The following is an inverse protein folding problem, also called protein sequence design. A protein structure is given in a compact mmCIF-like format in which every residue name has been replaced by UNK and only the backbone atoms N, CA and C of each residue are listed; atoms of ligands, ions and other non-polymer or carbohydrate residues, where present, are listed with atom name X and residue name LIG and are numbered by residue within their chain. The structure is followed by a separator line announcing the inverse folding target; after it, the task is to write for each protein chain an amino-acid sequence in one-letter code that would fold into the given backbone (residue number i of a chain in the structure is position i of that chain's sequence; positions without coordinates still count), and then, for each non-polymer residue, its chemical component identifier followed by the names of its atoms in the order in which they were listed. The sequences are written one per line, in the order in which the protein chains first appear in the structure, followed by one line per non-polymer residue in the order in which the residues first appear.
data_IF_612049457073
#
_entry.id   IF_612049457073
#
_cell.length_a   1.000
_cell.length_b   1.000
_cell.length_c   1.000
_cell.angle_alpha   90.00
_cell.angle_beta   90.00
_cell.angle_gamma   90.00
#
_symmetry.space_group_name_H-M   'P 1'
#
loop_
_entity.id
_entity.type
_entity.pdbx_description
1 polymer ?
#
# COMPACT_ATOMS: atom_id res chain seq x y z
N UNK A 1 -11.75 7.25 0.54
CA UNK A 1 -12.68 5.48 0.96
C UNK A 1 -12.75 4.72 -0.83
N UNK A 2 -12.17 4.29 -1.51
CA UNK A 2 -13.03 3.70 -2.32
C UNK A 2 -13.00 2.49 -1.96
N UNK A 3 -14.21 2.43 -2.49
CA UNK A 3 -14.87 1.23 -1.39
C UNK A 3 -14.85 -0.30 -2.20
N UNK A 4 -14.08 -0.47 -3.28
CA UNK A 4 -13.19 -1.41 -3.94
C UNK A 4 -11.78 -2.00 -3.32
N UNK A 5 -10.91 -1.25 -2.46
CA UNK A 5 -10.03 -1.32 -1.88
C UNK A 5 -9.75 -0.57 -0.89
N UNK A 6 -10.52 -0.48 0.27
CA UNK A 6 -10.20 0.15 1.88
C UNK A 6 -9.16 -0.11 2.03
N UNK A 7 -8.33 -1.28 1.91
CA UNK A 7 -6.78 -1.72 2.85
C UNK A 7 -5.85 -0.66 2.21
N UNK A 8 -6.02 -1.17 0.63
CA UNK A 8 -4.68 -0.45 0.00
C UNK A 8 -5.04 1.37 0.23
N UNK A 9 -6.12 1.88 -0.09
CA UNK A 9 -6.73 3.28 0.24
C UNK A 9 -6.03 3.74 1.80
N UNK A 10 -6.33 3.12 2.68
CA UNK A 10 -5.84 3.40 3.71
C UNK A 10 -4.16 3.46 3.96
N UNK A 11 -3.70 2.14 3.82
CA UNK A 11 -2.36 2.19 3.61
C UNK A 11 -1.61 3.64 2.72
N UNK A 12 -2.28 3.79 1.03
CA UNK A 12 -1.75 4.75 0.67
C UNK A 12 -2.16 6.21 1.21
N UNK A 13 -3.32 6.50 1.87
CA UNK A 13 -3.57 7.42 1.92
C UNK A 13 -3.74 8.10 3.95
N UNK A 14 -3.50 7.18 4.28
CA UNK A 14 -3.13 7.10 5.69
C UNK A 14 -1.50 6.74 6.19
N UNK A 15 -0.78 6.10 6.00
CA UNK A 15 0.58 5.93 6.01
C UNK A 15 1.59 6.56 4.91
N UNK A 16 0.93 6.82 3.44
CA UNK A 16 1.48 7.30 3.10
C UNK A 16 1.36 8.54 2.20
N UNK A 17 0.20 9.78 3.23
CA UNK A 17 0.21 11.11 2.73
C UNK A 17 1.53 11.83 2.48
N UNK A 18 1.05 13.36 2.81
CA UNK A 18 2.14 14.45 2.06
C UNK A 18 3.19 14.61 3.08
N UNK A 19 2.64 14.02 4.63
CA UNK A 19 3.55 14.95 5.65
C UNK A 19 4.00 13.22 6.42
N UNK A 20 3.99 12.04 6.18
CA UNK A 20 4.74 11.01 6.33
C UNK A 20 6.02 10.65 6.67
N UNK A 21 6.64 11.46 6.09
CA UNK A 21 8.23 11.87 6.20
C UNK A 21 8.38 12.66 7.74
N UNK A 22 7.47 13.17 8.04
CA UNK A 22 7.55 13.99 9.36
C UNK A 22 7.21 13.58 10.53
N UNK A 23 5.60 12.85 10.49
CA UNK A 23 5.38 11.71 11.01
C UNK A 23 6.14 10.44 11.27
N UNK A 24 6.63 9.97 10.95
CA UNK A 24 7.40 8.76 10.99
C UNK A 24 8.95 8.92 11.27
N UNK A 25 9.36 10.57 11.27
CA UNK A 25 10.86 10.59 11.05
C UNK A 25 11.89 10.42 10.41
N UNK A 26 11.17 9.54 8.85
CA UNK A 26 11.91 9.12 7.92
C UNK A 26 11.04 8.92 6.49
N UNK A 27 12.25 9.14 5.67
CA UNK A 27 11.75 8.80 4.44
C UNK A 27 11.70 7.63 3.61
N UNK A 28 12.19 6.41 4.50
CA UNK A 28 11.95 5.02 4.19
C UNK A 28 10.79 4.02 4.24
N UNK A 29 10.19 3.88 3.40
CA UNK A 29 9.07 3.45 3.13
C UNK A 29 9.05 2.12 3.41
N UNK A 30 10.26 1.14 3.74
CA UNK A 30 10.13 -0.04 4.13
C UNK A 30 10.28 -0.20 5.62
N UNK A 31 10.26 1.15 6.50
CA UNK A 31 10.21 1.26 7.50
C UNK A 31 8.49 1.47 7.76
N UNK A 32 8.44 2.33 6.90
CA UNK A 32 6.68 2.72 6.92
C UNK A 32 5.72 1.67 7.16
N UNK A 33 5.84 1.07 6.04
CA UNK A 33 5.38 -0.54 5.82
C UNK A 33 5.80 -1.51 7.02
N UNK A 34 6.76 -1.38 7.44
CA UNK A 34 6.88 -2.01 9.03
C UNK A 34 5.99 -1.76 10.33
N UNK A 35 6.15 -0.53 10.14
CA UNK A 35 5.30 0.07 11.55
C UNK A 35 3.41 -0.58 10.81
N UNK A 36 2.87 -0.13 9.41
CA UNK A 36 1.84 -1.00 9.15
C UNK A 36 1.35 -2.25 9.23
N UNK A 37 2.49 -2.65 9.31
CA UNK A 37 2.21 -4.33 9.14
C UNK A 37 1.85 -4.70 10.55
N UNK A 38 2.68 -4.32 11.50
CA UNK A 38 2.74 -4.55 13.09
C UNK A 38 1.63 -3.81 13.56
N UNK A 39 0.98 -2.53 13.01
CA UNK A 39 -0.17 -1.66 13.76
C UNK A 39 -1.70 -2.30 13.43
N UNK A 40 -1.47 -3.11 12.54
CA UNK A 40 -3.26 -3.92 11.94
C UNK A 40 -3.02 -5.46 11.90
N UNK A 41 -3.93 -5.65 12.11
CA UNK A 41 -4.62 -7.16 12.31
C UNK A 41 -4.77 -8.15 11.38
N UNK A 42 -3.77 -9.19 11.65
CA UNK A 42 -3.95 -10.05 10.49
C UNK A 42 -4.89 -10.36 9.37
N UNK A 43 -6.36 -10.46 10.12
CA UNK A 43 -7.12 -10.48 9.09
C UNK A 43 -7.40 -9.07 7.62
N UNK A 44 -7.01 -7.79 8.77
CA UNK A 44 -6.69 -6.68 7.49
C UNK A 44 -5.29 -7.04 6.23
N UNK A 45 -4.40 -7.42 7.19
CA UNK A 45 -3.27 -8.10 6.43
C UNK A 45 -3.49 -8.98 5.42
N UNK A 46 -4.46 -9.71 5.34
CA UNK A 46 -4.87 -11.27 4.13
C UNK A 46 -5.81 -9.96 3.84
N UNK A 47 -6.75 -9.34 3.53
CA UNK A 47 -7.46 -8.44 2.80
C UNK A 47 -6.78 -7.51 2.34
N UNK A 48 -5.74 -6.75 2.48
CA UNK A 48 -5.03 -5.80 1.75
C UNK A 48 -4.12 -6.84 0.41
N UNK A 49 -3.79 -7.99 0.62
CA UNK A 49 -3.06 -8.56 -0.22
C UNK A 49 -4.22 -9.42 -0.89
N UNK A 50 -5.47 -9.45 -0.49
CA UNK A 50 -6.56 -9.80 -1.86
C UNK A 50 -6.69 -8.59 -2.35
N UNK A 51 -6.78 -7.37 -1.73
CA UNK A 51 -7.05 -6.17 -2.80
C UNK A 51 -5.99 -5.98 -3.53
N UNK A 52 -4.67 -6.05 -3.38
CA UNK A 52 -3.86 -5.82 -3.86
C UNK A 52 -3.62 -6.99 -5.20
N UNK A 53 -3.86 -7.96 -5.16
CA UNK A 53 -3.76 -9.15 -5.96
C UNK A 53 -5.19 -8.55 -6.81
N UNK A 54 -6.25 -8.38 -6.96
CA UNK A 54 -7.34 -8.10 -7.38
C UNK A 54 -7.43 -6.81 -8.68
N UNK A 55 -6.60 -6.13 -8.00
CA UNK A 55 -6.61 -4.70 -8.24
C UNK A 55 -5.17 -4.60 -9.59
N UNK A 56 -3.77 -5.68 -9.33
CA UNK A 56 -2.94 -6.21 -10.34
C UNK A 56 -3.59 -6.56 -11.59
N UNK A 57 -4.19 -7.75 -11.32
CA UNK A 57 -5.55 -8.57 -11.93
C UNK A 57 -5.85 -7.69 -13.02
N UNK A 58 -6.91 -6.60 -12.30
CA UNK A 58 -8.03 -5.95 -13.21
C UNK A 58 -6.91 -4.68 -14.03
N UNK A 59 -5.92 -3.97 -13.63
CA UNK A 59 -5.12 -3.39 -14.39
C UNK A 59 -4.15 -3.51 -14.51
N UNK A 60 -3.60 -4.71 -15.27
CA UNK A 60 -2.65 -5.73 -15.44
C UNK A 60 -1.85 -4.83 -16.91
N UNK A 61 -2.67 -4.23 -18.01
CA UNK A 61 -2.04 -3.36 -18.88
C UNK A 61 -1.83 -1.80 -18.36
N UNK A 62 -2.19 -1.29 -17.18
CA UNK A 62 -2.14 0.06 -16.86
C UNK A 62 -2.00 0.03 -15.47
N UNK A 63 -1.41 -0.65 -14.67
CA UNK A 63 -1.18 -0.68 -13.42
C UNK A 63 -0.98 0.92 -13.05
N UNK A 64 0.30 1.15 -13.24
CA UNK A 64 0.50 2.80 -12.93
C UNK A 64 -0.52 3.42 -12.85
N UNK A 65 -0.96 3.78 -14.37
CA UNK A 65 -1.99 5.06 -14.18
C UNK A 65 -3.34 4.77 -13.35
N UNK A 66 -3.26 3.41 -13.80
CA UNK A 66 -4.82 3.04 -12.81
C UNK A 66 -4.51 3.31 -11.23
N UNK A 67 -3.31 3.30 -10.59
CA UNK A 67 -3.00 3.52 -9.24
C UNK A 67 -3.08 4.67 -9.19
N UNK A 68 -2.41 5.69 -9.68
CA UNK A 68 -2.49 7.09 -9.27
C UNK A 68 -3.77 7.18 -9.65
N UNK A 69 -4.81 7.16 -10.23
CA UNK A 69 -5.96 7.50 -10.65
C UNK A 69 -7.09 7.42 -10.05
N UNK A 70 -6.91 6.01 -8.96
CA UNK A 70 -7.65 5.36 -8.20
C UNK A 70 -7.34 5.75 -6.47
N UNK A 71 -6.24 6.06 -6.51
CA UNK A 71 -5.97 6.16 -4.84
C UNK A 71 -5.52 7.88 -4.98
N UNK A 72 -5.18 8.54 -5.84
CA UNK A 72 -4.46 10.12 -5.56
C UNK A 72 -3.76 10.46 -4.45
N UNK A 73 -2.64 9.14 -4.29
CA UNK A 73 -1.33 9.70 -3.69
C UNK A 73 -1.16 10.70 -3.57
N UNK A 74 -1.00 11.34 -1.99
CA UNK A 74 0.04 12.73 -2.01
C UNK A 74 1.55 12.47 -2.54
N UNK A 75 2.12 11.80 -2.14
CA UNK A 75 3.21 11.40 -3.08
C UNK A 75 3.29 10.31 -4.06
N UNK A 76 4.73 10.91 -4.74
CA UNK A 76 5.04 9.57 -6.05
C UNK A 76 5.62 8.46 -5.73
N UNK A 77 5.77 7.46 -6.19
CA UNK A 77 6.62 6.09 -5.55
C UNK A 77 6.63 5.90 -7.46
N UNK A 78 8.11 5.66 -7.21
CA UNK A 78 9.30 5.93 -8.44
C UNK A 78 8.58 4.44 -9.54
N UNK A 79 8.21 3.36 -8.37
CA UNK A 79 7.82 2.19 -9.29
C UNK A 79 6.66 0.75 -8.38
N UNK A 80 5.23 1.65 -9.19
CA UNK A 80 4.06 1.01 -8.37
C UNK A 80 3.95 0.09 -8.22
N UNK A 81 4.70 -0.97 -9.54
CA UNK A 81 4.83 -2.52 -9.43
C UNK A 81 5.58 -2.90 -8.23
N UNK A 82 6.37 -2.36 -7.90
CA UNK A 82 8.01 -3.21 -6.72
C UNK A 82 7.25 -2.32 -5.61
N UNK A 83 6.46 -1.20 -5.16
CA UNK A 83 5.92 -1.06 -4.19
C UNK A 83 4.75 -2.06 -3.64
N UNK A 84 3.97 -2.38 -4.43
CA UNK A 84 2.78 -3.50 -4.67
C UNK A 84 3.54 -4.75 -3.85
N UNK A 85 4.65 -5.27 -4.61
CA UNK A 85 5.48 -6.21 -4.78
C UNK A 85 6.01 -6.10 -2.75
N UNK A 86 6.69 -5.07 -2.73
CA UNK A 86 6.95 -5.42 -1.47
C UNK A 86 6.32 -5.03 -0.21
N UNK A 87 4.84 -4.43 -0.44
CA UNK A 87 3.84 -4.44 0.53
C UNK A 87 3.27 -6.22 0.90
N UNK A 88 3.14 -7.13 -0.37
CA UNK A 88 3.24 -8.16 -0.36
C UNK A 88 4.04 -8.74 0.51
N UNK A 89 5.51 -8.70 0.22
CA UNK A 89 6.26 -9.44 1.06
C UNK A 89 6.95 -9.14 2.74
N UNK A 90 6.18 -7.74 3.00
CA UNK A 90 6.42 -7.25 4.31
C UNK A 90 4.79 -7.91 4.85
N UNK A 91 3.84 -7.81 4.33
CA UNK A 91 2.66 -9.03 5.24
C UNK A 91 2.78 -10.11 5.12
N UNK A 92 3.47 -10.73 4.17
CA UNK A 92 3.68 -12.39 4.13
C UNK A 92 4.71 -12.94 5.38
N UNK A 93 5.48 -11.82 5.18
CA UNK A 93 6.59 -12.52 6.55
C UNK A 93 5.96 -11.86 7.83
N UNK A 94 4.69 -11.02 7.48
CA UNK A 94 4.29 -10.66 9.19
C UNK A 94 3.05 -11.69 9.84
N UNK A 95 2.82 -12.28 8.54
CA UNK A 95 1.84 -13.70 8.81
C UNK A 95 2.40 -14.92 9.06
N UNK A 96 3.49 -14.92 8.65
CA UNK A 96 4.10 -16.54 8.53
C UNK A 96 4.68 -16.39 9.96
#
# INVERSE_FOLDING_TARGET
MHEDYPHLDQLVGAYFNQDYDLFFGTDDIEFVLDFYVKDNSAECLHQLIQEIADFEFKYADCLEEAFYKTFDPDIYFDDVPSFLGMVKKKVQKQLG
#
